data_IF_057300340175
#
_entry.id   IF_057300340175
#
_cell.length_a   1.000
_cell.length_b   1.000
_cell.length_c   1.000
_cell.angle_alpha   90.00
_cell.angle_beta   90.00
_cell.angle_gamma   90.00
#
_symmetry.space_group_name_H-M   'P 1'
#
loop_
_entity.id
_entity.type
_entity.pdbx_description
1 polymer ?
#
# COMPACT_ATOMS: atom_id res chain seq x y z
N UNK A 1 19.50 -41.91 -6.68
CA UNK A 1 18.11 -41.60 -7.63
C UNK A 1 17.21 -40.63 -7.51
N UNK A 2 17.40 -39.90 -8.58
CA UNK A 2 17.36 -39.48 -9.94
C UNK A 2 15.77 -39.85 -10.33
N UNK A 3 15.13 -38.32 -9.82
CA UNK A 3 13.40 -38.02 -10.70
C UNK A 3 13.48 -36.77 -11.48
N UNK A 4 13.81 -37.38 -12.57
CA UNK A 4 13.85 -36.65 -13.88
C UNK A 4 12.81 -36.05 -14.81
N UNK A 5 12.13 -34.73 -14.01
CA UNK A 5 10.98 -34.62 -14.83
C UNK A 5 11.27 -32.93 -15.60
N UNK A 6 11.24 -32.82 -16.87
CA UNK A 6 11.96 -32.15 -17.84
C UNK A 6 10.76 -30.77 -17.58
N UNK A 7 11.76 -29.75 -17.76
CA UNK A 7 11.42 -28.10 -18.54
C UNK A 7 10.41 -28.37 -19.85
N UNK A 8 9.27 -27.59 -19.07
CA UNK A 8 8.60 -26.54 -20.37
C UNK A 8 7.88 -25.48 -20.17
N UNK A 9 9.66 -24.20 -19.90
CA UNK A 9 8.66 -22.49 -19.97
C UNK A 9 8.13 -22.38 -21.22
N UNK A 10 6.47 -21.74 -20.75
CA UNK A 10 6.37 -21.05 -21.64
C UNK A 10 6.21 -19.23 -21.12
N UNK A 11 7.19 -18.94 -21.69
CA UNK A 11 7.17 -17.59 -21.39
C UNK A 11 6.37 -16.21 -22.20
N UNK A 12 5.43 -16.33 -22.23
CA UNK A 12 4.85 -15.07 -23.03
C UNK A 12 4.65 -13.60 -23.12
N UNK A 13 6.12 -13.32 -23.69
CA UNK A 13 6.68 -12.22 -23.62
C UNK A 13 6.10 -11.48 -25.09
N UNK A 14 4.94 -10.26 -24.51
CA UNK A 14 4.21 -9.55 -24.76
C UNK A 14 5.16 -8.42 -25.29
N UNK A 15 6.32 -8.46 -26.05
CA UNK A 15 6.61 -7.21 -26.70
C UNK A 15 5.80 -6.88 -27.52
N UNK A 16 5.19 -5.59 -27.21
CA UNK A 16 4.89 -4.72 -27.96
C UNK A 16 5.95 -3.66 -28.53
N UNK A 17 6.04 -4.18 -29.81
CA UNK A 17 6.76 -3.17 -30.83
C UNK A 17 6.34 -1.59 -30.99
N UNK A 18 7.36 -0.62 -30.03
CA UNK A 18 6.81 0.37 -30.76
C UNK A 18 7.30 0.75 -32.12
N UNK A 19 6.00 1.16 -32.78
CA UNK A 19 6.24 1.21 -34.34
C UNK A 19 6.87 2.66 -34.52
N UNK A 20 7.97 2.99 -34.25
CA UNK A 20 8.41 4.41 -35.21
C UNK A 20 7.69 4.47 -35.95
N UNK A 21 7.06 5.56 -36.29
CA UNK A 21 6.71 6.19 -37.73
C UNK A 21 7.84 6.07 -38.84
N UNK A 22 7.06 5.36 -39.97
CA UNK A 22 7.25 5.17 -41.48
C UNK A 22 6.78 6.48 -42.01
N UNK A 23 7.22 7.51 -42.51
CA UNK A 23 6.61 8.71 -43.13
C UNK A 23 6.98 7.93 -44.68
N UNK A 24 5.53 7.64 -45.36
CA UNK A 24 5.62 7.78 -46.41
C UNK A 24 5.25 8.75 -47.20
N UNK A 25 6.15 9.23 -48.35
CA UNK A 25 6.00 10.40 -49.18
C UNK A 25 5.38 10.16 -50.42
N UNK A 26 3.80 10.71 -50.23
CA UNK A 26 3.29 9.93 -51.48
C UNK A 26 3.67 11.22 -52.30
N UNK A 27 4.25 10.64 -53.86
CA UNK A 27 4.27 11.38 -54.81
C UNK A 27 3.49 11.25 -55.66
N UNK A 28 2.66 12.64 -55.62
CA UNK A 28 1.61 12.16 -57.27
C UNK A 28 2.34 12.86 -58.27
N UNK A 29 1.79 12.27 -59.16
CA UNK A 29 2.57 12.06 -60.93
C UNK A 29 0.52 12.10 -61.68
N UNK A 30 0.77 13.03 -61.83
CA UNK A 30 -0.57 13.53 -62.61
C UNK A 30 -0.49 13.16 -64.33
N UNK A 31 -0.65 12.03 -64.21
CA UNK A 31 -0.72 11.54 -66.24
C UNK A 31 -2.22 11.45 -66.86
N UNK A 32 -2.34 12.85 -67.31
CA UNK A 32 -3.39 13.30 -67.87
C UNK A 32 -3.98 11.74 -69.04
N UNK A 33 -4.87 11.05 -68.85
CA UNK A 33 -5.79 10.18 -70.16
C UNK A 33 -7.23 10.53 -69.77
N UNK A 34 -7.79 10.99 -71.31
CA UNK A 34 -9.20 10.83 -71.66
C UNK A 34 -10.07 9.50 -71.50
N UNK A 35 -11.35 9.66 -70.90
CA UNK A 35 -12.43 9.01 -70.96
C UNK A 35 -12.54 7.39 -70.71
N UNK A 36 -13.89 7.38 -70.03
CA UNK A 36 -14.62 5.92 -69.90
C UNK A 36 -14.96 5.95 -68.51
N UNK A 37 -16.45 5.98 -68.11
CA UNK A 37 -16.85 5.91 -66.76
C UNK A 37 -16.68 4.44 -66.08
N UNK A 38 -17.42 5.03 -64.79
CA UNK A 38 -17.66 3.93 -63.46
C UNK A 38 -16.42 3.56 -62.85
N UNK A 39 -15.63 3.86 -61.64
CA UNK A 39 -15.00 3.59 -60.63
C UNK A 39 -15.67 4.30 -59.59
N UNK A 40 -16.81 4.43 -59.03
CA UNK A 40 -17.37 4.86 -57.55
C UNK A 40 -17.89 3.88 -56.66
N UNK A 41 -16.60 3.01 -56.13
CA UNK A 41 -16.86 2.52 -54.56
C UNK A 41 -15.81 2.59 -53.84
N UNK A 42 -16.16 2.65 -52.33
CA UNK A 42 -15.11 2.73 -51.74
C UNK A 42 -13.59 3.42 -51.51
N UNK A 43 -14.21 4.87 -51.01
CA UNK A 43 -12.78 5.56 -50.47
C UNK A 43 -13.03 6.37 -49.38
N UNK A 44 -14.42 6.54 -48.98
CA UNK A 44 -14.58 7.40 -47.32
C UNK A 44 -14.32 6.82 -46.09
N UNK A 45 -14.68 5.17 -46.36
CA UNK A 45 -15.28 4.58 -44.91
C UNK A 45 -13.80 4.04 -44.41
N UNK A 46 -12.69 4.26 -44.71
CA UNK A 46 -11.17 3.72 -44.58
C UNK A 46 -10.72 5.41 -43.50
N UNK A 47 -10.80 6.32 -44.11
CA UNK A 47 -10.49 8.06 -43.52
C UNK A 47 -11.09 7.94 -42.19
N UNK A 48 -12.18 7.76 -41.87
CA UNK A 48 -13.17 7.97 -40.67
C UNK A 48 -12.70 6.86 -39.40
N UNK A 49 -12.44 5.21 -40.37
CA UNK A 49 -12.49 4.15 -39.43
C UNK A 49 -10.80 4.59 -38.28
N UNK A 50 -10.17 5.02 -39.16
CA UNK A 50 -8.55 5.12 -38.82
C UNK A 50 -8.22 6.09 -37.82
N UNK A 51 -8.99 7.51 -38.09
CA UNK A 51 -8.88 8.62 -37.09
C UNK A 51 -9.80 7.97 -35.63
N UNK A 52 -10.74 7.25 -35.47
CA UNK A 52 -11.23 6.56 -34.54
C UNK A 52 -10.94 5.93 -33.92
N UNK A 53 -9.62 4.70 -34.73
CA UNK A 53 -8.73 3.65 -34.07
C UNK A 53 -7.74 4.46 -33.56
N UNK A 54 -7.38 5.65 -33.76
CA UNK A 54 -6.01 6.71 -33.22
C UNK A 54 -6.72 7.62 -31.94
N UNK A 55 -8.15 7.75 -32.06
CA UNK A 55 -8.51 8.38 -31.01
C UNK A 55 -8.81 7.32 -30.11
N UNK A 56 -8.95 6.07 -30.18
CA UNK A 56 -9.49 5.33 -29.42
C UNK A 56 -8.07 4.68 -28.54
N UNK A 57 -6.96 4.82 -29.31
CA UNK A 57 -5.62 4.23 -28.68
C UNK A 57 -4.97 5.59 -28.05
N UNK A 58 -5.15 6.87 -27.95
CA UNK A 58 -4.64 7.47 -27.44
C UNK A 58 -5.73 8.17 -26.47
N UNK A 59 -7.18 7.60 -26.46
CA UNK A 59 -8.26 7.81 -24.96
C UNK A 59 -7.80 6.28 -23.88
N UNK A 60 -7.37 5.18 -24.57
CA UNK A 60 -6.63 3.73 -23.72
C UNK A 60 -5.54 4.65 -23.03
N UNK A 61 -4.13 5.03 -23.59
CA UNK A 61 -3.38 5.48 -22.88
C UNK A 61 -3.57 6.03 -21.78
N UNK A 62 -4.38 7.42 -21.83
CA UNK A 62 -4.60 8.38 -20.94
C UNK A 62 -5.05 7.61 -19.85
N UNK A 63 -5.91 7.02 -19.62
CA UNK A 63 -6.28 6.04 -18.59
C UNK A 63 -5.66 5.17 -17.73
N UNK A 64 -4.69 4.26 -18.60
CA UNK A 64 -3.56 3.70 -18.11
C UNK A 64 -2.56 4.21 -17.05
N UNK A 65 -2.12 6.15 -17.75
CA UNK A 65 -1.59 6.83 -16.72
C UNK A 65 -1.35 7.28 -15.07
N UNK A 66 -2.86 6.39 -14.57
CA UNK A 66 -3.15 6.91 -13.21
C UNK A 66 -1.44 6.23 -12.35
N UNK A 67 -1.04 7.36 -11.97
CA UNK A 67 0.31 6.72 -11.79
C UNK A 67 0.26 6.14 -10.64
N UNK A 68 0.71 5.08 -10.57
CA UNK A 68 0.98 4.29 -9.35
C UNK A 68 2.42 4.62 -8.28
N UNK A 69 1.64 5.12 -8.17
CA UNK A 69 2.92 6.18 -6.97
C UNK A 69 3.96 5.18 -5.73
N UNK A 70 5.35 5.42 -6.34
CA UNK A 70 6.37 4.70 -5.96
C UNK A 70 6.79 4.83 -4.28
N UNK A 71 7.17 4.03 -3.33
CA UNK A 71 7.37 4.80 -2.61
C UNK A 71 9.46 5.10 -2.28
N UNK A 72 10.00 4.40 -3.40
CA UNK A 72 11.13 4.67 -3.81
C UNK A 72 11.22 5.77 -4.64
N UNK A 73 10.10 6.95 -5.17
CA UNK A 73 10.21 7.75 -5.87
C UNK A 73 10.03 9.01 -5.17
N UNK A 74 9.59 8.71 -4.12
CA UNK A 74 9.09 9.92 -2.86
C UNK A 74 10.45 10.49 -2.16
N UNK A 75 10.63 11.80 -2.08
CA UNK A 75 12.03 12.43 -1.32
C UNK A 75 11.76 11.97 0.34
N UNK A 76 13.05 11.83 0.62
CA UNK A 76 12.94 12.09 2.19
C UNK A 76 13.48 13.18 2.57
N UNK A 77 12.11 13.88 2.70
CA UNK A 77 12.87 15.43 3.05
C UNK A 77 12.00 16.10 4.27
N UNK A 78 11.95 15.12 5.32
CA UNK A 78 11.40 15.50 6.68
C UNK A 78 12.30 15.53 7.47
N UNK A 79 12.72 15.32 8.72
CA UNK A 79 12.99 15.05 9.92
C UNK A 79 12.30 15.26 10.56
N UNK A 80 11.86 14.12 11.47
CA UNK A 80 10.99 13.21 12.61
C UNK A 80 11.77 13.34 13.92
N UNK A 81 11.09 13.69 15.15
CA UNK A 81 11.90 13.17 16.31
C UNK A 81 10.47 12.91 17.22
N UNK A 82 10.55 11.73 18.36
CA UNK A 82 9.41 11.39 18.59
C UNK A 82 9.81 11.31 20.11
N UNK A 83 9.19 11.26 21.01
CA UNK A 83 8.72 11.16 22.16
C UNK A 83 7.81 10.09 23.02
N UNK A 84 8.12 8.87 23.20
CA UNK A 84 7.17 7.91 23.37
C UNK A 84 7.48 7.41 24.69
N UNK A 85 6.83 6.95 25.41
CA UNK A 85 7.48 6.21 26.97
C UNK A 85 7.86 4.52 26.16
N UNK A 86 8.63 3.97 26.58
CA UNK A 86 9.00 2.69 26.59
C UNK A 86 7.42 1.52 26.61
N UNK A 87 6.97 0.90 26.10
CA UNK A 87 6.04 0.20 27.29
C UNK A 87 4.72 0.99 27.34
N UNK A 88 4.46 1.59 26.11
CA UNK A 88 3.31 2.87 26.45
C UNK A 88 1.96 1.87 25.86
N UNK A 89 1.32 2.05 26.85
CA UNK A 89 -0.18 1.06 26.76
C UNK A 89 -1.25 1.76 25.73
N UNK A 90 -1.74 0.97 24.90
CA UNK A 90 -2.90 1.24 24.37
C UNK A 90 -4.18 2.07 25.27
N UNK A 91 -4.85 2.73 24.93
CA UNK A 91 -5.72 3.41 25.41
C UNK A 91 -5.77 4.46 26.28
N UNK A 92 -4.65 4.47 26.68
CA UNK A 92 -3.77 5.54 27.64
C UNK A 92 -2.96 6.36 27.42
N UNK A 93 -1.86 5.93 27.01
CA UNK A 93 -0.56 6.10 26.78
C UNK A 93 -0.36 7.52 25.42
N UNK A 94 0.78 8.46 25.59
CA UNK A 94 0.36 9.50 24.48
C UNK A 94 1.80 9.54 24.05
N UNK A 95 2.25 10.05 22.81
CA UNK A 95 2.92 9.93 21.95
C UNK A 95 2.82 11.47 21.39
N UNK A 96 4.34 11.97 21.61
CA UNK A 96 4.38 13.77 20.70
C UNK A 96 5.63 13.56 19.88
N UNK A 97 4.87 13.84 18.24
CA UNK A 97 5.82 13.79 17.43
C UNK A 97 6.44 15.24 16.81
N UNK A 98 7.28 15.53 16.63
CA UNK A 98 7.84 16.52 15.67
C UNK A 98 8.06 16.71 14.94
N UNK A 99 7.57 17.25 13.50
CA UNK A 99 8.32 17.08 12.12
C UNK A 99 9.00 18.62 11.62
N UNK A 100 10.00 18.33 11.37
CA UNK A 100 10.49 19.63 10.21
C UNK A 100 10.90 19.55 8.52
N UNK A 101 11.33 20.68 8.10
CA UNK A 101 11.83 20.31 6.65
C UNK A 101 13.34 20.07 6.78
N UNK A 102 13.89 19.27 6.45
CA UNK A 102 15.42 19.18 5.95
C UNK A 102 16.01 19.72 5.04
N UNK A 103 16.11 21.15 5.36
CA UNK A 103 16.96 22.26 4.18
C UNK A 103 18.21 21.68 4.09
N UNK A 104 18.94 20.57 4.35
CA UNK A 104 19.70 20.04 3.81
C UNK A 104 19.12 18.59 2.47
N UNK A 105 18.22 18.45 2.61
CA UNK A 105 17.89 17.94 1.52
C UNK A 105 16.85 17.92 1.07
N UNK A 106 15.71 19.31 0.71
CA UNK A 106 15.18 20.09 0.38
C UNK A 106 15.13 21.45 0.80
N UNK A 107 15.33 22.35 -0.32
CA UNK A 107 15.17 24.08 0.04
C UNK A 107 13.53 24.22 0.14
N UNK A 108 13.26 25.28 1.35
CA UNK A 108 11.72 25.49 1.44
C UNK A 108 11.81 26.28 -0.18
N UNK A 109 12.47 26.71 -0.94
CA UNK A 109 11.88 26.94 -2.37
C UNK A 109 10.93 26.09 -2.97
N UNK A 110 12.12 25.05 -3.02
CA UNK A 110 11.81 23.62 -3.77
C UNK A 110 10.63 22.74 -3.12
N UNK A 111 10.64 22.76 -1.59
CA UNK A 111 9.51 22.40 -1.40
C UNK A 111 7.85 23.43 -1.30
N UNK A 112 8.04 24.71 -1.86
CA UNK A 112 6.88 25.40 -2.21
C UNK A 112 6.54 25.22 -3.57
N UNK A 113 7.69 24.65 -4.13
CA UNK A 113 7.33 24.00 -5.95
C UNK A 113 6.57 23.40 -6.47
N UNK A 114 7.46 22.26 -5.28
CA UNK A 114 6.24 20.73 -5.38
C UNK A 114 5.17 20.69 -4.34
N UNK A 115 4.30 22.32 -4.13
CA UNK A 115 3.12 22.31 -3.71
C UNK A 115 3.05 21.71 -2.24
N UNK A 116 3.44 21.71 -1.77
CA UNK A 116 3.67 20.91 -0.42
C UNK A 116 2.44 21.76 0.13
N UNK A 117 1.48 20.73 0.88
CA UNK A 117 0.11 21.63 1.50
C UNK A 117 0.21 20.82 3.09
N UNK A 118 -0.29 19.42 3.01
CA UNK A 118 -0.64 18.63 4.47
C UNK A 118 0.85 17.45 4.61
N UNK A 119 0.92 17.64 6.16
CA UNK A 119 2.12 16.49 6.73
C UNK A 119 0.52 15.35 7.53
N UNK A 120 0.67 14.27 7.12
CA UNK A 120 -0.01 12.82 7.21
C UNK A 120 1.06 12.54 7.86
N UNK A 121 0.66 12.04 9.64
CA UNK A 121 1.81 11.62 10.64
C UNK A 121 0.92 10.11 10.44
N UNK A 122 1.86 8.82 10.53
CA UNK A 122 1.33 7.90 10.63
C UNK A 122 2.43 7.07 11.87
N UNK A 123 1.60 6.33 12.56
CA UNK A 123 2.15 5.01 12.96
C UNK A 123 2.57 3.67 12.09
N UNK A 124 3.49 3.31 12.26
CA UNK A 124 4.28 2.03 11.29
C UNK A 124 4.94 1.18 11.99
N UNK A 125 4.33 -0.43 11.09
CA UNK A 125 5.63 -1.41 12.14
C UNK A 125 6.72 -1.65 11.91
N UNK A 126 7.53 -1.59 12.53
CA UNK A 126 9.12 -1.98 12.19
C UNK A 126 9.32 -3.46 11.80
N UNK A 127 10.23 -4.03 11.20
CA UNK A 127 10.83 -5.01 10.25
C UNK A 127 10.16 -6.38 11.07
N UNK A 128 10.57 -6.60 12.68
CA UNK A 128 10.44 -7.25 13.32
C UNK A 128 9.20 -7.70 13.86
N UNK A 129 8.42 -7.01 13.89
CA UNK A 129 6.54 -6.72 13.59
C UNK A 129 5.73 -7.09 12.28
N UNK A 130 6.71 -7.84 11.01
CA UNK A 130 6.54 -7.94 9.86
C UNK A 130 6.21 -9.14 9.43
N UNK A 131 7.37 -9.92 10.47
CA UNK A 131 7.83 -11.55 9.93
C UNK A 131 6.25 -11.94 10.37
N UNK A 132 6.45 -13.23 8.73
CA UNK A 132 5.26 -14.07 8.87
C UNK A 132 3.78 -13.31 8.87
N UNK A 133 3.45 -11.84 8.57
CA UNK A 133 2.55 -11.27 8.82
C UNK A 133 2.14 -10.26 7.40
N UNK A 134 1.84 -11.20 6.45
CA UNK A 134 1.43 -10.79 5.30
C UNK A 134 0.73 -8.88 5.13
N UNK A 135 -0.32 -9.29 6.35
CA UNK A 135 -1.26 -7.71 6.61
C UNK A 135 -0.62 -6.60 7.03
N UNK A 136 1.08 -6.67 7.52
CA UNK A 136 2.08 -5.73 7.57
C UNK A 136 3.09 -5.22 7.10
N UNK A 137 2.81 -6.26 5.55
CA UNK A 137 4.08 -6.32 4.95
C UNK A 137 4.50 -4.60 3.98
N UNK A 138 5.46 -4.21 3.92
CA UNK A 138 5.99 -2.99 3.00
C UNK A 138 5.87 -3.36 1.87
N UNK A 139 5.65 -2.49 0.78
CA UNK A 139 5.31 -2.90 -0.67
C UNK A 139 5.87 -1.40 -1.22
N UNK A 140 6.33 -1.21 -1.91
CA UNK A 140 7.07 0.06 -3.04
C UNK A 140 5.88 0.72 -3.34
N UNK A 141 5.08 -0.13 -4.06
CA UNK A 141 3.43 0.67 -4.51
C UNK A 141 2.48 0.99 -3.41
N UNK A 142 2.48 2.58 -2.85
CA UNK A 142 2.08 3.27 -1.54
C UNK A 142 0.56 2.38 -1.54
N UNK A 143 -0.17 1.83 -2.51
CA UNK A 143 -1.24 1.80 -2.49
C UNK A 143 -1.36 0.52 -1.80
N UNK A 144 -0.74 -0.55 -2.35
CA UNK A 144 -0.55 -1.74 -1.09
C UNK A 144 0.03 -1.56 -0.19
N UNK A 145 0.75 -0.74 0.28
CA UNK A 145 1.76 -0.42 1.62
C UNK A 145 0.99 -0.64 2.46
N UNK A 146 0.89 -1.82 3.33
CA UNK A 146 0.33 -2.33 4.83
C UNK A 146 1.54 -1.50 5.80
N UNK A 147 2.29 -1.15 5.47
CA UNK A 147 3.31 -0.57 6.83
C UNK A 147 2.99 0.32 7.93
N UNK A 148 2.29 1.10 7.39
CA UNK A 148 1.52 2.15 8.04
C UNK A 148 0.14 2.65 8.15
N UNK A 149 -0.77 1.40 9.16
CA UNK A 149 -1.95 1.64 8.62
C UNK A 149 -2.82 2.37 9.27
N UNK A 150 -2.36 3.02 10.62
CA UNK A 150 -2.62 4.22 11.43
C UNK A 150 -2.58 5.62 11.55
N UNK A 151 -3.12 6.29 11.01
CA UNK A 151 -3.46 7.73 11.41
C UNK A 151 -2.86 8.12 12.74
N UNK A 152 -2.31 8.89 13.01
CA UNK A 152 -2.18 10.03 13.89
C UNK A 152 -2.87 10.78 14.16
N UNK A 153 -2.44 11.67 12.78
CA UNK A 153 -2.96 12.69 12.30
C UNK A 153 -2.36 13.42 11.20
N UNK A 154 -3.30 14.90 10.97
CA UNK A 154 -2.94 15.64 9.75
C UNK A 154 -2.34 16.94 10.62
N UNK A 155 -1.79 17.78 9.97
CA UNK A 155 -1.68 19.15 10.02
C UNK A 155 -1.01 19.77 8.72
N UNK A 156 -1.04 20.94 8.57
CA UNK A 156 -0.73 22.07 7.49
C UNK A 156 0.64 21.55 7.31
N UNK A 157 1.22 21.68 6.32
CA UNK A 157 2.99 22.09 6.15
C UNK A 157 3.51 23.60 6.10
N UNK A 158 4.32 23.34 7.19
CA UNK A 158 4.89 24.57 7.63
C UNK A 158 6.79 24.49 7.21
N UNK A 159 7.50 25.36 6.76
CA UNK A 159 8.94 24.96 6.82
C UNK A 159 9.43 24.48 7.99
N UNK A 160 9.04 25.59 8.95
CA UNK A 160 9.85 25.50 9.96
C UNK A 160 9.04 24.17 11.08
N UNK A 161 8.42 23.49 10.74
CA UNK A 161 7.83 22.09 11.27
C UNK A 161 6.63 22.37 12.11
N UNK A 162 5.88 21.42 12.71
CA UNK A 162 4.81 21.00 13.49
C UNK A 162 5.18 20.26 14.63
N UNK A 163 4.01 19.97 15.53
CA UNK A 163 3.84 19.00 16.74
C UNK A 163 2.68 18.39 16.51
N UNK A 164 2.60 17.05 16.80
CA UNK A 164 1.41 16.39 17.17
C UNK A 164 1.26 15.67 18.25
N UNK A 165 0.79 15.54 19.46
CA UNK A 165 0.31 15.01 20.11
C UNK A 165 -0.81 13.75 20.27
N UNK A 166 -0.57 12.62 19.90
CA UNK A 166 -1.39 11.58 19.67
C UNK A 166 -1.88 10.20 20.92
N UNK A 167 -2.91 10.23 21.45
CA UNK A 167 -3.13 9.38 22.31
C UNK A 167 -3.38 7.78 21.79
N UNK A 168 -2.81 7.15 22.49
CA UNK A 168 -2.51 5.65 21.56
C UNK A 168 -4.00 5.40 21.56
N UNK A 169 -4.59 4.66 20.92
CA UNK A 169 -6.21 4.16 20.73
C UNK A 169 -5.95 2.62 20.87
N UNK A 170 -7.13 1.91 21.80
CA UNK A 170 -7.40 0.83 22.13
C UNK A 170 -7.16 0.11 21.12
N UNK A 171 -7.40 -0.13 19.78
CA UNK A 171 -6.88 -1.15 19.01
C UNK A 171 -5.88 -1.19 18.19
N UNK A 172 -4.94 -0.37 18.74
CA UNK A 172 -3.23 -0.58 18.33
C UNK A 172 -3.32 -2.31 19.03
N UNK A 173 -2.35 -3.42 18.17
CA UNK A 173 -1.91 -4.36 18.60
C UNK A 173 -0.49 -4.23 19.32
N UNK A 174 -0.13 -5.03 20.13
CA UNK A 174 1.00 -5.33 20.71
C UNK A 174 2.25 -5.76 19.69
N UNK A 175 3.23 -4.83 18.93
CA UNK A 175 4.26 -4.43 17.90
C UNK A 175 5.11 -3.51 18.46
N UNK A 176 6.27 -3.71 17.87
CA UNK A 176 7.23 -2.81 17.56
C UNK A 176 7.23 -1.76 16.49
N UNK A 177 7.16 -0.66 16.27
CA UNK A 177 6.29 0.66 15.76
C UNK A 177 7.66 2.02 15.76
N UNK A 178 7.19 2.52 14.51
CA UNK A 178 8.15 3.75 14.13
C UNK A 178 7.31 4.84 13.31
N UNK A 179 7.76 5.88 13.44
CA UNK A 179 6.30 6.87 12.83
C UNK A 179 6.83 7.44 11.57
N UNK A 180 5.93 7.54 10.80
CA UNK A 180 6.47 7.95 9.58
C UNK A 180 5.26 9.31 9.05
N UNK A 181 6.13 10.59 8.65
CA UNK A 181 5.09 11.67 7.65
C UNK A 181 5.14 11.76 6.33
N UNK A 182 3.93 11.55 5.94
CA UNK A 182 3.51 11.59 4.48
C UNK A 182 3.56 13.16 4.70
N UNK A 183 3.82 14.11 3.29
CA UNK A 183 3.66 15.06 2.95
C UNK A 183 2.87 15.08 1.65
N UNK A 184 1.65 15.97 1.23
CA UNK A 184 0.70 15.51 0.36
C UNK A 184 0.38 16.99 -0.26
N UNK A 185 0.28 16.83 -1.73
CA UNK A 185 0.15 18.40 -2.43
C UNK A 185 -1.41 18.74 -2.64
N UNK A 186 -2.17 19.74 -3.27
CA UNK A 186 -3.90 19.88 -3.64
C UNK A 186 -4.09 18.53 -4.19
N UNK A 187 -3.49 17.39 -4.48
CA UNK A 187 -4.23 16.79 -5.32
C UNK A 187 -4.36 15.49 -3.96
N UNK A 188 -3.78 15.83 -2.86
CA UNK A 188 -4.14 14.58 -1.79
C UNK A 188 -2.75 13.75 -1.70
N UNK A 189 -2.00 13.74 -3.12
CA UNK A 189 -1.27 12.91 -3.44
C UNK A 189 0.29 12.58 -2.74
N UNK A 190 1.36 11.71 -1.97
CA UNK A 190 1.94 11.93 -1.16
C UNK A 190 3.36 12.00 -2.55
N UNK A 191 4.17 13.12 -1.80
CA UNK A 191 5.13 13.24 -2.89
C UNK A 191 6.48 13.41 -1.85
N UNK A 192 6.23 13.52 -0.64
CA UNK A 192 7.55 13.00 0.65
C UNK A 192 7.16 12.94 1.06
N UNK A 193 8.52 12.53 2.12
CA UNK A 193 8.09 11.53 3.45
C UNK A 193 9.00 12.05 3.92
N UNK A 194 9.01 11.65 5.35
CA UNK A 194 10.34 11.44 6.71
C UNK A 194 10.10 10.24 7.73
N UNK A 195 10.91 9.66 8.34
CA UNK A 195 10.39 8.55 8.85
C UNK A 195 11.92 8.73 10.56
N UNK A 196 11.19 8.23 11.39
CA UNK A 196 12.37 7.91 12.35
C UNK A 196 13.22 6.69 12.63
N UNK A 197 12.98 5.72 11.62
CA UNK A 197 13.66 4.88 11.97
C UNK A 197 14.64 4.68 10.20
N UNK A 198 15.35 3.94 10.23
CA UNK A 198 16.17 3.59 8.96
C UNK A 198 15.60 2.55 7.61
N UNK A 199 15.82 2.79 6.60
CA UNK A 199 16.13 2.33 5.18
C UNK A 199 15.11 0.51 5.55
N UNK A 200 15.41 0.18 6.43
CA UNK A 200 15.67 -1.16 6.59
C UNK A 200 14.60 -1.45 8.26
N UNK A 201 14.03 -0.44 8.60
CA UNK A 201 12.76 -0.23 9.80
C UNK A 201 13.16 -1.06 10.72
N UNK A 202 14.76 -1.07 11.14
CA UNK A 202 14.71 -1.51 12.34
C UNK A 202 15.36 -1.17 13.62
N UNK A 203 16.01 0.39 13.21
CA UNK A 203 16.18 1.08 14.24
C UNK A 203 15.21 2.42 14.98
N UNK A 204 15.16 2.79 16.00
CA UNK A 204 14.61 3.59 16.81
C UNK A 204 13.19 3.60 16.51
N UNK A 205 12.88 2.35 17.23
CA UNK A 205 11.66 1.53 17.55
C UNK A 205 11.08 1.10 18.50
N UNK A 206 9.96 1.86 18.90
CA UNK A 206 9.45 1.87 20.34
C UNK A 206 8.06 0.62 20.62
N UNK A 207 7.45 0.11 21.58
CA UNK A 207 6.84 -1.35 21.70
C UNK A 207 5.59 -0.30 22.48
N UNK A 208 4.67 -0.88 21.64
CA UNK A 208 2.80 -0.57 22.09
C UNK A 208 2.99 -1.52 23.00
N UNK A 209 2.41 -1.57 24.44
CA UNK A 209 1.53 -2.66 24.55
C UNK A 209 0.24 -2.48 24.44
N UNK A 210 -0.58 -3.87 24.45
CA UNK A 210 -2.02 -3.72 24.04
C UNK A 210 -2.55 -3.44 25.25
N UNK A 211 -3.93 -3.19 25.31
CA UNK A 211 -4.98 -3.27 26.82
C UNK A 211 -4.55 -4.70 27.22
N UNK A 212 -4.77 -5.26 28.55
CA UNK A 212 -4.78 -7.04 29.26
C UNK A 212 -6.51 -6.78 28.42
N UNK A 213 -6.00 -6.95 27.46
CA UNK A 213 -7.78 -7.56 26.80
C UNK A 213 -8.12 -9.47 27.25
N UNK A 214 -7.11 -10.23 28.43
CA UNK A 214 -7.54 -10.96 28.66
C UNK A 214 -8.07 -10.64 29.81
N UNK A 215 -9.57 -10.27 30.01
CA UNK A 215 -10.52 -10.38 31.06
C UNK A 215 -10.40 -11.05 31.34
N UNK A 216 -10.58 -11.49 33.06
CA UNK A 216 -10.58 -12.43 33.89
C UNK A 216 -11.71 -13.12 33.62
N UNK A 217 -12.94 -12.57 33.12
CA UNK A 217 -14.08 -13.50 32.93
C UNK A 217 -14.03 -13.97 31.57
N UNK A 218 -13.06 -14.14 30.77
CA UNK A 218 -12.89 -14.84 29.57
C UNK A 218 -12.39 -16.04 29.86
N UNK A 219 -11.13 -15.76 30.85
CA UNK A 219 -10.06 -17.07 31.12
C UNK A 219 -11.23 -17.75 31.98
N UNK A 220 -12.09 -17.33 32.89
CA UNK A 220 -13.02 -18.32 34.00
C UNK A 220 -14.15 -18.92 32.93
N UNK A 221 -14.59 -18.83 32.24
CA UNK A 221 -15.48 -18.73 31.20
C UNK A 221 -14.82 -20.20 30.41
N UNK A 222 -13.78 -19.98 29.94
CA UNK A 222 -12.74 -20.94 29.03
C UNK A 222 -12.51 -21.86 30.22
N UNK A 223 -12.02 -21.82 31.34
CA UNK A 223 -12.20 -22.89 32.92
C UNK A 223 -13.20 -23.86 32.64
N UNK A 224 -14.40 -22.98 32.82
CA UNK A 224 -16.05 -23.86 32.74
C UNK A 224 -16.05 -24.40 31.78
N UNK A 225 -16.46 -24.16 30.68
CA UNK A 225 -16.35 -24.81 29.62
C UNK A 225 -15.32 -26.08 29.16
N UNK A 226 -14.13 -26.13 29.75
CA UNK A 226 -13.33 -26.78 29.58
C UNK A 226 -13.71 -28.00 30.37
N UNK A 227 -13.72 -27.81 31.98
CA UNK A 227 -14.27 -28.66 32.22
C UNK A 227 -15.58 -29.10 32.72
N UNK A 228 -16.94 -28.31 31.94
CA UNK A 228 -17.59 -29.30 31.74
C UNK A 228 -17.88 -29.93 30.34
N UNK A 229 -16.52 -30.02 29.57
CA UNK A 229 -16.58 -31.00 28.35
C UNK A 229 -16.30 -32.41 28.48
N UNK A 230 -15.19 -32.22 29.87
CA UNK A 230 -14.56 -33.16 30.27
C UNK A 230 -15.63 -34.20 31.16
N UNK A 231 -16.10 -33.42 32.09
CA UNK A 231 -17.30 -33.83 32.88
C UNK A 231 -18.58 -34.13 32.14
N UNK A 232 -19.03 -34.18 31.04
CA UNK A 232 -20.41 -34.66 30.00
C UNK A 232 -19.72 -35.64 29.60
N UNK A 233 -18.58 -35.78 28.95
CA UNK A 233 -17.72 -37.27 27.98
C UNK A 233 -17.52 -38.09 29.45
N UNK A 234 -17.04 -38.27 30.61
CA UNK A 234 -17.05 -38.71 31.77
C UNK A 234 -18.26 -39.73 31.91
N UNK A 235 -19.48 -38.18 31.72
CA UNK A 235 -20.67 -38.78 32.55
C UNK A 235 -21.45 -39.65 31.55
N UNK A 236 -21.34 -39.08 30.27
CA UNK A 236 -21.77 -40.32 29.41
C UNK A 236 -21.25 -41.87 29.20
N UNK A 237 -20.05 -42.02 29.46
CA UNK A 237 -19.02 -42.69 29.43
C UNK A 237 -19.70 -43.33 30.62
N UNK A 238 -19.65 -43.59 31.86
CA UNK A 238 -20.33 -44.32 32.92
C UNK A 238 -22.00 -44.79 32.93
N UNK A 239 -22.67 -43.45 32.41
CA UNK A 239 -23.79 -44.21 31.86
C UNK A 239 -24.13 -45.29 30.46
N UNK A 240 -23.38 -45.01 30.02
CA UNK A 240 -23.15 -46.39 29.08
C UNK A 240 -22.73 -47.34 29.54
N UNK A 241 -21.81 -47.33 30.01
CA UNK A 241 -21.51 -48.64 31.03
C UNK A 241 -22.70 -49.69 32.28
N UNK A 242 -22.88 -48.15 32.58
CA UNK A 242 -24.46 -49.34 33.63
C UNK A 242 -25.49 -49.71 32.61
N UNK A 243 -25.98 -48.85 31.73
CA UNK A 243 -27.06 -49.32 30.73
C UNK A 243 -26.82 -51.04 30.28
N UNK A 244 -25.63 -51.38 29.53
CA UNK A 244 -25.01 -52.63 29.08
C UNK A 244 -25.18 -53.36 30.15
N UNK A 245 -24.92 -53.03 31.34
CA UNK A 245 -24.88 -54.15 32.79
C UNK A 245 -26.36 -54.51 33.42
N UNK A 246 -27.31 -53.51 32.71
CA UNK A 246 -28.45 -54.01 33.20
C UNK A 246 -29.58 -54.43 32.29
N UNK A 247 -29.26 -55.02 30.99
CA UNK A 247 -29.84 -55.50 29.55
C UNK A 247 -29.07 -57.00 29.95
#
# INVERSE_FOLDING_TARGET
MQLHRSWLFISSLLVVPCFCTATVGLRISILRLSSIPAVRVEMEAYSHLSIGLLLFSVMLCGHLSQGLQRFSELNNSLILEYVAQNGTKAGEGTISVTWKLDTAAVSAADAAAADYKNVHVKLCFGAISQVDRAWRKTNDLLSKDKTCPYEMGAQPFTPEGGSITWTVTKEIPFAFYFIRAYVTNTAKEKIAYGQTSNKQRTTNLFTIEPITGRHASLDIAAAVFSAFSVISLFGFYLGEKRFIKKG
#
